data_IF_173556959644
#
_entry.id   IF_173556959644
#
_cell.length_a   1.000
_cell.length_b   1.000
_cell.length_c   1.000
_cell.angle_alpha   90.00
_cell.angle_beta   90.00
_cell.angle_gamma   90.00
#
_symmetry.space_group_name_H-M   'P 1'
#
loop_
_entity.id
_entity.type
_entity.pdbx_description
1 polymer ?
#
# COMPACT_ATOMS: atom_id res chain seq x y z
N UNK A 1 14.12 -0.35 -89.06
CA UNK A 1 13.93 -1.29 -87.61
C UNK A 1 14.73 -2.15 -87.17
N UNK A 2 15.18 -1.81 -85.88
CA UNK A 2 15.77 -2.54 -85.24
C UNK A 2 15.17 -2.60 -84.01
N UNK A 3 14.75 -4.18 -83.24
CA UNK A 3 14.41 -4.42 -82.09
C UNK A 3 14.90 -4.36 -80.86
N UNK A 4 14.81 -3.61 -79.87
CA UNK A 4 15.38 -3.50 -78.83
C UNK A 4 14.84 -4.54 -77.72
N UNK A 5 15.02 -5.75 -77.22
CA UNK A 5 14.52 -6.54 -76.36
C UNK A 5 15.64 -6.90 -75.35
N UNK A 6 15.76 -6.28 -74.30
CA UNK A 6 16.47 -6.58 -73.28
C UNK A 6 15.42 -6.40 -71.67
N UNK A 7 14.72 -7.45 -71.17
CA UNK A 7 14.21 -7.78 -69.98
C UNK A 7 15.46 -7.40 -68.80
N UNK A 8 14.68 -6.47 -67.49
CA UNK A 8 15.55 -7.09 -66.31
C UNK A 8 14.64 -6.70 -65.99
N UNK A 9 13.66 -7.17 -64.90
CA UNK A 9 13.00 -7.13 -63.39
C UNK A 9 13.90 -6.84 -62.16
N UNK A 10 14.15 -6.16 -61.87
CA UNK A 10 15.09 -5.29 -60.50
C UNK A 10 13.93 -5.38 -59.76
N UNK A 11 14.02 -7.11 -59.01
CA UNK A 11 13.14 -6.79 -57.74
C UNK A 11 14.25 -6.18 -57.02
N UNK A 12 13.48 -5.18 -55.75
CA UNK A 12 14.18 -4.40 -54.90
C UNK A 12 14.69 -4.48 -53.90
N UNK A 13 15.16 -3.71 -53.05
CA UNK A 13 16.03 -4.34 -51.73
C UNK A 13 14.79 -4.20 -50.87
N UNK A 14 14.55 -5.72 -50.31
CA UNK A 14 13.34 -6.34 -49.48
C UNK A 14 13.96 -5.49 -48.18
N UNK A 15 13.34 -4.43 -48.03
CA UNK A 15 13.04 -3.85 -46.08
C UNK A 15 12.65 -4.82 -45.52
N UNK A 16 13.31 -5.62 -44.85
CA UNK A 16 13.92 -6.46 -43.60
C UNK A 16 13.09 -5.42 -42.80
N UNK A 17 11.78 -5.65 -42.62
CA UNK A 17 11.00 -4.96 -41.36
C UNK A 17 10.73 -6.36 -40.50
N UNK A 18 11.76 -7.00 -39.99
CA UNK A 18 11.20 -7.94 -38.67
C UNK A 18 11.68 -7.42 -37.79
N UNK A 19 10.94 -8.05 -36.45
CA UNK A 19 10.48 -7.60 -35.11
C UNK A 19 11.20 -6.80 -34.13
N UNK A 20 12.07 -6.13 -34.88
CA UNK A 20 13.34 -5.52 -33.72
C UNK A 20 13.04 -4.79 -33.20
N UNK A 21 12.18 -3.70 -33.82
CA UNK A 21 11.51 -2.56 -32.99
C UNK A 21 10.28 -2.55 -31.87
N UNK A 22 9.92 -3.99 -31.56
CA UNK A 22 8.86 -4.20 -31.06
C UNK A 22 9.76 -4.81 -29.41
N UNK A 23 10.59 -5.82 -29.95
CA UNK A 23 11.88 -6.10 -28.71
C UNK A 23 12.66 -5.07 -28.10
N UNK A 24 12.99 -4.25 -28.79
CA UNK A 24 13.84 -3.25 -28.60
C UNK A 24 12.40 -2.13 -27.42
N UNK A 25 11.40 -1.92 -27.64
CA UNK A 25 10.14 -1.24 -26.74
C UNK A 25 9.70 -2.39 -25.46
N UNK A 26 9.77 -3.77 -25.62
CA UNK A 26 9.60 -4.65 -24.72
C UNK A 26 10.71 -4.83 -24.02
N UNK A 27 11.99 -5.12 -24.27
CA UNK A 27 13.72 -4.72 -23.28
C UNK A 27 13.88 -3.23 -22.47
N UNK A 28 13.22 -2.11 -23.41
CA UNK A 28 13.22 -0.67 -22.48
C UNK A 28 12.11 -0.51 -21.22
N UNK A 29 10.74 -1.48 -21.84
CA UNK A 29 10.04 -1.10 -20.95
C UNK A 29 10.00 -2.08 -19.56
N UNK A 30 11.07 -3.37 -19.99
CA UNK A 30 10.97 -4.07 -18.51
C UNK A 30 12.04 -3.63 -17.85
N UNK A 31 13.83 -2.86 -18.43
CA UNK A 31 13.98 -1.88 -17.34
C UNK A 31 13.74 -0.52 -16.35
N UNK A 32 12.49 -0.28 -17.28
CA UNK A 32 11.93 0.95 -16.88
C UNK A 32 11.54 0.43 -15.44
N UNK A 33 10.19 -0.82 -15.47
CA UNK A 33 9.70 -1.21 -14.68
C UNK A 33 10.75 -2.09 -13.33
N UNK A 34 11.46 -2.46 -14.17
CA UNK A 34 12.10 -3.06 -12.82
C UNK A 34 13.24 -1.58 -12.20
N UNK A 35 13.58 -0.65 -12.47
CA UNK A 35 13.92 0.93 -11.76
C UNK A 35 12.92 1.41 -11.29
N UNK A 36 11.85 1.50 -11.55
CA UNK A 36 10.64 2.33 -10.91
C UNK A 36 10.23 0.81 -9.60
N UNK A 37 10.35 -0.39 -9.70
CA UNK A 37 10.49 -1.34 -8.37
C UNK A 37 11.25 -0.96 -7.58
N UNK A 38 12.50 -1.21 -8.28
CA UNK A 38 13.61 -0.46 -7.04
C UNK A 38 13.78 0.84 -6.03
N UNK A 39 13.37 1.55 -7.19
CA UNK A 39 13.02 3.16 -6.85
C UNK A 39 11.95 3.42 -6.02
N UNK A 40 10.73 2.44 -6.15
CA UNK A 40 9.59 2.53 -5.34
C UNK A 40 9.73 1.53 -4.12
N UNK A 41 10.44 0.76 -4.28
CA UNK A 41 10.99 -0.33 -3.29
C UNK A 41 11.89 0.56 -1.92
N UNK A 42 12.58 1.24 -2.04
CA UNK A 42 13.83 2.44 -1.71
C UNK A 42 13.21 3.18 -1.26
N UNK A 43 12.15 4.52 -1.45
CA UNK A 43 11.34 5.51 -1.38
C UNK A 43 10.51 4.77 -0.40
N UNK A 44 9.61 3.28 -0.56
CA UNK A 44 8.86 2.70 0.55
C UNK A 44 9.86 2.68 1.63
N UNK A 45 10.95 2.15 1.86
CA UNK A 45 11.91 2.08 2.97
C UNK A 45 12.53 2.95 3.55
N UNK A 46 13.22 3.72 2.81
CA UNK A 46 13.03 5.70 3.26
C UNK A 46 11.66 6.09 4.26
N UNK A 47 10.66 5.67 3.78
CA UNK A 47 9.61 6.52 4.44
C UNK A 47 8.94 5.57 5.73
N UNK A 48 9.24 4.26 5.15
CA UNK A 48 8.90 3.13 6.39
C UNK A 48 9.64 3.30 7.87
N UNK A 49 10.93 3.20 7.69
CA UNK A 49 11.86 2.37 8.92
C UNK A 49 12.39 3.98 9.51
N UNK A 50 12.14 5.36 8.80
CA UNK A 50 12.27 7.12 10.55
C UNK A 50 11.30 6.65 10.97
N UNK A 51 10.03 6.07 10.40
CA UNK A 51 8.30 6.35 11.11
C UNK A 51 8.26 5.27 11.70
N UNK A 52 8.65 3.53 11.93
CA UNK A 52 8.71 2.52 12.82
C UNK A 52 9.88 3.11 13.43
N UNK A 53 10.66 4.02 13.20
CA UNK A 53 12.37 3.68 14.40
C UNK A 53 11.44 4.79 15.41
N UNK A 54 10.30 5.66 14.89
CA UNK A 54 10.00 6.70 15.49
C UNK A 54 8.69 6.65 16.28
N UNK A 55 8.12 5.51 15.57
CA UNK A 55 6.90 4.64 16.48
C UNK A 55 7.39 3.95 17.83
N UNK A 56 8.89 2.91 17.70
CA UNK A 56 9.14 1.68 18.54
C UNK A 56 9.63 2.87 19.42
N UNK A 57 10.21 3.91 19.51
CA UNK A 57 11.04 4.95 20.37
C UNK A 57 10.61 5.48 21.56
N UNK A 58 8.96 5.79 20.52
CA UNK A 58 8.43 6.87 21.53
C UNK A 58 7.21 6.12 21.92
N UNK A 59 7.03 5.04 21.92
CA UNK A 59 5.24 4.25 21.95
C UNK A 59 4.76 4.65 23.31
N UNK A 60 5.83 5.14 24.51
CA UNK A 60 5.04 5.41 25.35
C UNK A 60 4.76 7.10 26.06
N UNK A 61 4.99 7.70 24.77
CA UNK A 61 4.14 9.49 24.87
C UNK A 61 2.66 9.52 24.76
N UNK A 62 2.08 9.72 25.80
CA UNK A 62 0.62 10.14 25.66
C UNK A 62 -0.11 11.27 24.17
N UNK A 63 -0.42 10.86 23.91
CA UNK A 63 -1.17 11.47 22.23
C UNK A 63 -2.84 11.70 23.30
N UNK A 64 -3.26 12.42 23.44
CA UNK A 64 -5.12 12.96 23.46
C UNK A 64 -5.87 12.26 22.86
N UNK A 65 -5.43 11.81 20.84
CA UNK A 65 -6.28 11.45 20.12
C UNK A 65 -6.04 9.92 20.18
N UNK A 66 -4.36 9.48 20.31
CA UNK A 66 -4.32 7.86 20.29
C UNK A 66 -4.53 7.04 21.53
N UNK A 67 -5.18 8.05 22.64
CA UNK A 67 -6.22 7.33 23.78
C UNK A 67 -7.08 6.59 23.52
N UNK A 68 -8.19 7.51 22.88
CA UNK A 68 -9.41 7.34 22.50
C UNK A 68 -9.44 6.29 21.50
N UNK A 69 -8.57 6.42 20.54
CA UNK A 69 -8.54 5.78 19.61
C UNK A 69 -7.78 3.72 20.10
N UNK A 70 -7.53 3.82 21.20
CA UNK A 70 -6.66 2.52 21.90
C UNK A 70 -8.02 1.81 22.37
N UNK A 71 -8.63 2.80 23.20
CA UNK A 71 -10.25 2.38 24.32
C UNK A 71 -11.07 1.85 23.34
N UNK A 72 -11.22 2.86 22.11
CA UNK A 72 -12.36 2.03 21.07
C UNK A 72 -12.27 0.82 20.38
N UNK A 73 -10.66 0.50 20.25
CA UNK A 73 -10.28 -0.73 19.50
C UNK A 73 -10.32 -1.88 20.26
N UNK A 74 -9.96 -1.81 21.84
CA UNK A 74 -10.04 -2.62 22.75
C UNK A 74 -11.62 -2.95 23.28
N UNK A 75 -12.35 -2.33 23.32
CA UNK A 75 -13.82 -2.59 23.37
C UNK A 75 -14.44 -3.10 22.23
N UNK A 76 -13.68 -2.77 21.19
CA UNK A 76 -14.41 -3.63 19.63
C UNK A 76 -13.55 -5.18 19.89
N UNK A 77 -12.21 -5.12 19.80
CA UNK A 77 -11.72 -6.08 20.29
C UNK A 77 -12.08 -7.38 21.26
N UNK A 78 -12.53 -6.87 22.28
CA UNK A 78 -13.51 -7.71 23.57
C UNK A 78 -15.06 -8.15 22.92
N UNK A 79 -15.33 -7.72 21.97
CA UNK A 79 -16.65 -7.71 21.49
C UNK A 79 -17.74 -6.65 22.21
N UNK A 80 -17.99 -6.13 23.04
CA UNK A 80 -18.38 -4.83 23.31
C UNK A 80 -18.75 -3.83 22.07
N UNK A 81 -18.37 -4.08 21.15
CA UNK A 81 -18.73 -3.02 20.19
C UNK A 81 -18.05 -1.42 20.43
N UNK A 82 -18.62 -0.48 19.41
CA UNK A 82 -17.84 0.36 19.59
C UNK A 82 -19.12 1.62 20.98
N UNK A 83 -18.64 1.29 21.88
CA UNK A 83 -19.16 1.87 23.15
C UNK A 83 -18.20 2.15 23.99
N UNK A 84 -18.55 2.96 25.24
CA UNK A 84 -17.65 3.11 26.57
C UNK A 84 -18.08 2.79 28.05
N UNK A 85 -17.70 2.30 28.90
CA UNK A 85 -17.93 2.11 29.96
C UNK A 85 -17.94 3.10 30.99
N UNK A 86 -19.05 4.00 31.52
CA UNK A 86 -19.29 4.88 32.54
C UNK A 86 -19.45 3.72 34.01
N UNK A 87 -19.29 4.74 34.87
CA UNK A 87 -19.76 4.17 36.13
C UNK A 87 -21.00 5.27 36.13
N UNK A 88 -22.14 4.57 37.12
CA UNK A 88 -23.38 5.38 37.07
C UNK A 88 -23.95 4.54 38.40
N UNK A 89 -24.17 5.23 39.36
CA UNK A 89 -24.94 4.66 40.09
C UNK A 89 -23.81 3.62 40.99
N UNK A 90 -22.85 3.37 41.06
CA UNK A 90 -21.84 2.87 41.17
C UNK A 90 -21.89 1.06 40.66
N UNK A 91 -22.72 1.24 39.29
CA UNK A 91 -22.59 -0.07 37.98
C UNK A 91 -22.29 0.74 36.93
N UNK A 92 -21.33 -0.28 37.03
CA UNK A 92 -20.36 0.07 35.24
C UNK A 92 -21.64 -0.35 34.00
N UNK A 93 -22.37 0.98 33.45
CA UNK A 93 -22.94 0.59 32.49
C UNK A 93 -22.37 1.03 31.00
N UNK A 94 -22.67 -0.08 29.94
CA UNK A 94 -21.78 0.47 28.40
C UNK A 94 -22.85 1.37 27.86
N UNK A 95 -22.62 2.88 27.67
CA UNK A 95 -23.01 3.41 26.64
C UNK A 95 -22.60 3.73 25.49
N UNK A 96 -22.87 3.88 24.25
CA UNK A 96 -22.72 4.04 23.07
C UNK A 96 -21.72 5.45 22.99
N UNK A 97 -20.55 5.31 22.04
CA UNK A 97 -19.06 5.83 22.20
C UNK A 97 -19.48 7.33 21.70
N UNK A 98 -19.18 8.42 22.07
CA UNK A 98 -19.07 9.55 21.56
C UNK A 98 -18.58 10.23 21.05
N UNK A 99 -17.06 9.80 20.92
CA UNK A 99 -15.96 10.40 20.14
C UNK A 99 -15.66 9.67 18.59
N UNK A 100 -15.62 10.52 17.59
CA UNK A 100 -15.05 10.80 16.73
C UNK A 100 -13.41 10.32 16.00
N UNK A 101 -13.29 9.93 15.29
CA UNK A 101 -13.37 8.78 14.52
C UNK A 101 -13.71 7.09 14.65
N UNK A 102 -14.82 6.64 14.12
CA UNK A 102 -15.29 5.13 14.50
C UNK A 102 -14.36 4.01 13.76
N UNK A 103 -13.90 4.67 12.20
CA UNK A 103 -12.79 3.45 11.46
C UNK A 103 -11.60 3.54 11.43
N UNK A 104 -10.91 3.68 12.40
CA UNK A 104 -9.14 4.04 12.68
C UNK A 104 -8.79 3.22 14.26
N UNK A 105 -10.30 3.16 15.38
CA UNK A 105 -10.66 2.12 16.17
C UNK A 105 -10.97 0.98 15.70
N UNK A 106 -12.12 0.65 14.52
CA UNK A 106 -12.29 -0.51 13.87
C UNK A 106 -11.05 -1.36 13.01
N UNK A 107 -10.30 -0.18 12.52
CA UNK A 107 -8.88 -1.20 11.94
C UNK A 107 -7.74 -1.46 13.30
N UNK A 108 -7.80 -0.44 13.89
CA UNK A 108 -6.71 -1.09 15.26
C UNK A 108 -7.51 -2.36 15.79
N UNK A 109 -8.72 -2.74 16.18
CA UNK A 109 -9.43 -3.53 16.51
C UNK A 109 -9.03 -4.97 15.90
N UNK A 110 -8.81 -4.50 14.83
CA UNK A 110 -8.73 -6.21 14.16
C UNK A 110 -7.39 -7.07 14.25
N UNK A 111 -6.13 -5.63 14.42
CA UNK A 111 -4.54 -6.00 14.71
C UNK A 111 -5.19 -6.84 16.08
N UNK A 112 -5.64 -6.05 17.25
CA UNK A 112 -5.62 -6.22 18.16
C UNK A 112 -6.65 -7.99 18.35
N UNK A 113 -7.24 -8.00 17.75
CA UNK A 113 -7.83 -9.74 17.77
C UNK A 113 -6.48 -10.47 17.36
N UNK A 114 -5.74 -9.83 15.65
CA UNK A 114 -4.92 -11.00 15.83
C UNK A 114 -3.35 -10.85 16.76
N UNK A 115 -2.99 -9.98 17.44
CA UNK A 115 -1.74 -9.82 17.58
C UNK A 115 -1.78 -10.11 19.38
N UNK A 116 -3.26 -9.50 19.75
CA UNK A 116 -3.53 -9.03 21.21
C UNK A 116 -3.29 -7.43 21.39
N UNK A 117 -4.16 -7.00 22.84
CA UNK A 117 -4.25 -5.80 22.84
C UNK A 117 -2.74 -4.72 23.79
N UNK A 118 -1.77 -6.30 24.13
CA UNK A 118 -0.83 -5.87 24.73
C UNK A 118 0.22 -6.27 24.06
N UNK A 119 1.42 -5.45 23.73
CA UNK A 119 2.97 -6.60 23.12
C UNK A 119 3.13 -6.01 24.58
N UNK A 120 3.70 -7.53 25.04
CA UNK A 120 3.91 -8.02 26.49
C UNK A 120 5.82 -7.69 26.02
#
# INVERSE_FOLDING_TARGET
MKALKTSETSTGPALRSGPRAGRWFAELHAHLKDRDLEFGGALFLIALLPRLFVAIALTGQPVWDGHYYNLGAERIAEGFGYSEEILRDGQRIAKPWSHYPVGYSAWLALFYKIFGTSLS
#
